data_IF_559073944333
#
_entry.id   IF_559073944333
#
_cell.length_a   1.000
_cell.length_b   1.000
_cell.length_c   1.000
_cell.angle_alpha   90.00
_cell.angle_beta   90.00
_cell.angle_gamma   90.00
#
_symmetry.space_group_name_H-M   'P 1'
#
loop_
_entity.id
_entity.type
_entity.pdbx_description
1 polymer ?
#
# COMPACT_ATOMS: atom_id res chain seq x y z
N UNK A 1 1.68 -44.67 -79.58
CA UNK A 1 1.44 -46.01 -78.61
C UNK A 1 3.00 -45.82 -77.31
N UNK A 2 2.29 -46.34 -76.36
CA UNK A 2 3.12 -47.12 -75.09
C UNK A 2 4.17 -46.35 -74.13
N UNK A 3 3.57 -45.91 -72.92
CA UNK A 3 4.56 -46.42 -71.86
C UNK A 3 6.19 -45.72 -72.13
N UNK A 4 6.43 -45.22 -70.79
CA UNK A 4 6.76 -45.24 -69.68
C UNK A 4 7.96 -46.03 -68.76
N UNK A 5 8.97 -45.46 -68.32
CA UNK A 5 9.61 -46.21 -66.95
C UNK A 5 10.63 -44.99 -66.64
N UNK A 6 10.44 -44.25 -66.13
CA UNK A 6 10.98 -43.76 -64.61
C UNK A 6 12.27 -44.28 -63.88
N UNK A 7 13.45 -43.49 -64.19
CA UNK A 7 14.32 -43.47 -62.81
C UNK A 7 15.54 -42.59 -63.76
N UNK A 8 15.32 -41.31 -61.79
CA UNK A 8 16.25 -41.15 -61.32
C UNK A 8 16.00 -41.12 -59.83
N UNK A 9 16.74 -41.71 -59.11
CA UNK A 9 18.33 -41.67 -58.43
C UNK A 9 18.52 -39.93 -58.23
N UNK A 10 18.42 -39.78 -57.02
CA UNK A 10 19.30 -38.87 -56.08
C UNK A 10 19.05 -38.37 -54.89
N UNK A 11 19.25 -39.02 -53.90
CA UNK A 11 19.07 -38.31 -52.09
C UNK A 11 20.35 -37.21 -52.08
N UNK A 12 19.32 -36.07 -51.50
CA UNK A 12 20.44 -34.82 -51.04
C UNK A 12 18.86 -33.40 -51.06
N UNK A 13 18.95 -33.00 -50.77
CA UNK A 13 19.29 -32.32 -49.12
C UNK A 13 18.19 -32.09 -48.10
N UNK A 14 18.33 -32.60 -46.80
CA UNK A 14 17.82 -31.88 -45.60
C UNK A 14 18.94 -30.77 -45.43
N UNK A 15 18.07 -29.19 -45.64
CA UNK A 15 19.49 -28.00 -45.48
C UNK A 15 18.20 -26.76 -45.16
N UNK A 16 17.87 -26.52 -43.63
CA UNK A 16 17.97 -25.69 -42.96
C UNK A 16 17.37 -24.46 -44.13
N UNK A 17 15.42 -24.26 -43.52
CA UNK A 17 14.59 -23.03 -43.77
C UNK A 17 14.54 -22.57 -42.24
N UNK A 18 15.34 -22.23 -41.39
CA UNK A 18 14.86 -21.52 -40.09
C UNK A 18 16.18 -20.79 -39.68
N UNK A 19 16.07 -19.93 -40.56
CA UNK A 19 17.16 -18.51 -40.84
C UNK A 19 16.03 -17.46 -41.36
N UNK A 20 15.12 -17.04 -40.79
CA UNK A 20 14.36 -16.03 -40.98
C UNK A 20 13.29 -15.36 -40.05
N UNK A 21 13.79 -15.32 -38.77
CA UNK A 21 13.67 -14.32 -37.55
C UNK A 21 14.76 -13.79 -36.79
N UNK A 22 15.14 -12.80 -37.45
CA UNK A 22 16.65 -13.00 -36.65
C UNK A 22 17.46 -11.38 -37.14
N UNK A 23 17.07 -10.31 -36.65
CA UNK A 23 17.56 -9.06 -37.27
C UNK A 23 16.56 -8.10 -37.70
N UNK A 24 16.10 -6.99 -36.71
CA UNK A 24 15.77 -6.24 -36.91
C UNK A 24 15.08 -4.55 -36.11
N UNK A 25 16.39 -4.47 -35.23
CA UNK A 25 16.88 -3.28 -34.37
C UNK A 25 17.12 -4.02 -32.70
N UNK A 26 18.08 -3.00 -32.41
CA UNK A 26 18.23 -3.02 -30.93
C UNK A 26 17.03 -2.90 -30.05
N UNK A 27 16.17 -3.96 -30.33
CA UNK A 27 15.32 -4.11 -29.23
C UNK A 27 15.35 -3.58 -27.49
N UNK A 28 15.65 -2.44 -27.15
CA UNK A 28 15.93 -2.26 -25.79
C UNK A 28 14.65 -1.93 -25.27
N UNK A 29 13.99 -2.99 -24.39
CA UNK A 29 13.05 -2.60 -23.61
C UNK A 29 13.03 -1.43 -22.46
N UNK A 30 13.01 -0.44 -22.59
CA UNK A 30 12.38 0.79 -21.36
C UNK A 30 11.34 -0.02 -20.35
N UNK A 31 11.95 -0.09 -19.51
CA UNK A 31 11.22 -0.47 -17.88
C UNK A 31 10.43 1.04 -17.36
N UNK A 32 9.42 1.72 -17.47
CA UNK A 32 8.59 2.69 -17.23
C UNK A 32 7.52 2.57 -16.40
N UNK A 33 6.55 3.39 -15.86
CA UNK A 33 5.67 3.36 -15.02
C UNK A 33 5.13 4.42 -14.45
N UNK A 34 3.99 4.01 -13.36
CA UNK A 34 3.45 5.50 -12.35
C UNK A 34 3.28 4.58 -11.50
N UNK A 35 3.49 5.77 -10.20
CA UNK A 35 2.77 5.63 -9.01
C UNK A 35 1.35 6.80 -8.60
N UNK A 36 0.74 6.09 -8.14
CA UNK A 36 -0.22 6.90 -7.70
C UNK A 36 -0.57 7.06 -6.07
N UNK A 37 -1.50 8.21 -5.69
CA UNK A 37 -1.05 8.59 -4.24
C UNK A 37 -0.20 8.56 -2.94
N UNK A 38 1.28 9.09 -4.24
CA UNK A 38 2.43 9.70 -3.38
C UNK A 38 2.20 11.15 -3.19
N UNK A 39 2.24 11.43 -1.86
CA UNK A 39 2.02 13.28 -1.28
C UNK A 39 3.33 13.52 -0.66
N UNK A 40 3.95 12.30 -0.06
CA UNK A 40 5.74 13.40 0.42
C UNK A 40 6.50 12.27 -0.23
N UNK A 41 7.67 13.37 -0.16
CA UNK A 41 9.17 12.76 -0.87
C UNK A 41 9.98 11.55 -0.06
N UNK A 42 10.21 11.28 -1.01
CA UNK A 42 11.91 10.22 -0.07
C UNK A 42 11.42 8.91 -1.07
N UNK A 43 10.28 8.60 -1.68
CA UNK A 43 10.17 7.35 -2.50
C UNK A 43 11.18 7.06 -3.25
N UNK A 44 11.85 5.73 -3.38
CA UNK A 44 13.01 5.36 -4.29
C UNK A 44 12.76 4.27 -4.92
N UNK A 45 12.28 3.61 -6.21
CA UNK A 45 12.63 2.74 -6.97
C UNK A 45 13.58 1.82 -7.30
N UNK A 46 14.00 0.51 -7.46
CA UNK A 46 15.00 0.05 -7.53
C UNK A 46 14.66 -0.96 -8.65
N UNK A 47 15.68 -1.40 -9.79
CA UNK A 47 15.39 -2.44 -10.57
C UNK A 47 16.67 -2.54 -11.12
N UNK A 48 17.13 -3.77 -10.75
CA UNK A 48 18.57 -4.47 -11.14
C UNK A 48 19.93 -3.80 -10.68
N UNK A 49 19.35 -3.13 -9.38
CA UNK A 49 20.79 -2.23 -8.88
C UNK A 49 20.67 -1.23 -9.13
N UNK A 50 19.82 -0.41 -10.19
CA UNK A 50 19.56 0.97 -10.93
C UNK A 50 18.48 1.51 -9.76
N UNK A 51 18.56 2.43 -9.35
CA UNK A 51 17.57 3.46 -8.91
C UNK A 51 17.31 4.46 -9.33
N UNK A 52 16.09 4.52 -9.37
CA UNK A 52 15.24 6.39 -9.33
C UNK A 52 14.36 7.11 -8.34
N UNK A 53 14.18 7.83 -8.26
CA UNK A 53 13.69 8.71 -7.14
C UNK A 53 12.76 9.25 -7.97
N UNK A 54 11.46 9.34 -6.91
CA UNK A 54 9.97 9.67 -7.62
C UNK A 54 9.84 10.67 -6.90
N UNK A 55 9.43 11.46 -7.22
CA UNK A 55 9.04 12.90 -6.56
C UNK A 55 7.38 12.80 -6.47
N UNK A 56 6.85 13.48 -5.36
CA UNK A 56 5.25 13.94 -5.49
C UNK A 56 4.84 14.64 -7.11
N UNK A 57 3.38 14.67 -7.59
CA UNK A 57 2.97 15.27 -7.82
C UNK A 57 3.41 16.98 -7.97
N UNK A 58 2.92 17.29 -8.82
CA UNK A 58 3.09 18.86 -8.46
C UNK A 58 1.46 19.40 -8.46
N UNK A 59 0.26 17.96 -8.09
CA UNK A 59 -1.11 18.62 -8.22
C UNK A 59 -0.90 17.43 -7.78
N UNK A 60 -1.37 17.55 -6.14
CA UNK A 60 -2.24 16.44 -5.50
C UNK A 60 -2.81 15.53 -5.86
N UNK A 61 -2.83 14.27 -5.77
CA UNK A 61 -3.61 13.62 -6.20
C UNK A 61 -3.35 12.64 -7.67
N UNK A 62 -2.72 13.24 -8.55
CA UNK A 62 -2.41 12.91 -9.70
C UNK A 62 -1.31 11.99 -9.71
N UNK A 63 -1.15 10.71 -10.20
CA UNK A 63 -0.30 9.83 -10.59
C UNK A 63 0.94 10.67 -11.60
N UNK A 64 2.47 9.81 -11.05
CA UNK A 64 3.74 10.27 -11.74
C UNK A 64 4.09 9.01 -12.25
N UNK A 65 4.55 9.21 -13.47
CA UNK A 65 5.13 8.55 -14.23
C UNK A 65 6.86 8.62 -14.04
N UNK A 66 7.10 7.48 -13.95
CA UNK A 66 8.75 6.81 -13.83
C UNK A 66 9.19 6.43 -15.24
N UNK A 67 10.89 6.62 -15.23
CA UNK A 67 11.37 5.53 -16.09
C UNK A 67 12.81 5.28 -15.59
N UNK A 68 12.86 3.88 -16.07
CA UNK A 68 14.63 3.98 -15.67
C UNK A 68 15.58 4.28 -16.99
N UNK A 69 16.25 5.00 -16.52
CA UNK A 69 17.36 5.16 -17.50
C UNK A 69 17.87 3.72 -18.43
N UNK A 70 18.42 2.62 -17.96
CA UNK A 70 18.79 1.50 -18.25
C UNK A 70 17.95 0.70 -18.62
N UNK A 71 17.96 0.74 -20.46
CA UNK A 71 17.16 0.06 -20.76
C UNK A 71 17.63 -1.64 -20.80
N UNK A 72 16.81 -2.57 -21.12
CA UNK A 72 16.91 -4.27 -21.11
C UNK A 72 16.82 -4.84 -22.30
N UNK A 73 17.87 -5.80 -22.44
CA UNK A 73 18.18 -6.27 -23.86
C UNK A 73 16.30 -7.53 -23.58
N UNK A 74 16.31 -8.38 -25.17
CA UNK A 74 15.22 -9.23 -25.03
C UNK A 74 16.18 -10.54 -24.36
N UNK A 75 14.80 -10.99 -23.45
CA UNK A 75 15.49 -12.37 -22.94
C UNK A 75 16.08 -11.76 -21.29
N UNK A 76 16.00 -10.28 -20.77
CA UNK A 76 16.78 -10.04 -19.93
C UNK A 76 15.54 -10.33 -18.79
N UNK A 77 15.69 -10.54 -17.50
CA UNK A 77 15.00 -10.61 -16.31
C UNK A 77 15.06 -9.24 -15.63
N UNK A 78 13.96 -8.84 -14.99
CA UNK A 78 13.43 -7.62 -14.32
C UNK A 78 12.78 -7.61 -13.35
N UNK A 79 12.67 -6.70 -12.16
CA UNK A 79 12.18 -6.87 -11.22
C UNK A 79 11.83 -5.18 -10.89
N UNK A 80 10.99 -4.39 -10.67
CA UNK A 80 10.91 -3.35 -10.11
C UNK A 80 10.45 -3.50 -8.84
N UNK A 81 10.94 -3.11 -7.62
CA UNK A 81 10.92 -2.87 -6.18
C UNK A 81 11.01 -1.53 -5.42
N UNK A 82 9.92 -1.27 -4.56
CA UNK A 82 10.10 -0.27 -3.68
C UNK A 82 11.77 -0.65 -2.53
N UNK A 83 12.41 0.34 -3.13
CA UNK A 83 13.81 0.25 -1.74
C UNK A 83 13.36 1.04 -1.11
N UNK A 84 13.19 2.09 -0.92
CA UNK A 84 12.50 3.06 0.28
C UNK A 84 11.40 3.96 0.00
N UNK A 85 10.43 3.95 0.88
CA UNK A 85 9.14 4.31 1.36
C UNK A 85 9.55 5.81 1.27
N UNK A 86 8.55 6.45 0.90
CA UNK A 86 8.42 8.11 1.06
C UNK A 86 7.51 8.05 2.51
N UNK A 87 8.09 9.40 2.99
CA UNK A 87 7.61 9.92 4.35
C UNK A 87 6.11 9.36 4.81
N UNK A 88 6.55 8.95 6.11
CA UNK A 88 4.88 9.05 6.43
C UNK A 88 3.91 8.46 5.33
N UNK A 89 4.21 7.47 4.50
CA UNK A 89 3.47 6.78 3.51
C UNK A 89 4.35 5.31 3.38
N UNK A 90 3.53 4.46 2.60
CA UNK A 90 3.83 2.80 2.08
C UNK A 90 3.19 2.72 0.80
N UNK A 91 4.52 2.37 0.44
CA UNK A 91 4.12 2.23 -1.43
C UNK A 91 4.14 0.58 -1.56
N UNK A 92 3.47 0.18 -1.92
CA UNK A 92 3.36 -1.56 -3.28
C UNK A 92 3.37 -1.30 -4.03
N UNK A 93 3.07 -2.50 -4.95
CA UNK A 93 3.25 -3.15 -6.12
C UNK A 93 1.57 -2.50 -6.61
N UNK A 94 0.75 -2.04 -7.32
CA UNK A 94 -0.29 -1.93 -7.56
C UNK A 94 -1.20 -3.36 -7.63
N UNK A 95 -2.55 -3.54 -7.33
CA UNK A 95 -3.12 -4.51 -6.87
C UNK A 95 -3.95 -5.35 -8.11
N UNK A 96 -4.14 -4.10 -9.10
CA UNK A 96 -5.12 -4.81 -10.28
C UNK A 96 -4.27 -5.20 -12.03
N UNK A 97 -4.53 -6.05 -12.78
CA UNK A 97 -3.74 -6.45 -13.11
C UNK A 97 -3.98 -5.55 -14.32
N UNK A 98 -3.42 -5.62 -15.41
CA UNK A 98 -1.93 -5.96 -16.05
C UNK A 98 -0.61 -5.88 -14.69
N UNK A 99 -0.11 -7.09 -14.21
CA UNK A 99 0.69 -6.45 -13.52
C UNK A 99 2.29 -6.77 -14.43
N UNK A 100 3.20 -5.91 -14.69
CA UNK A 100 4.43 -5.81 -15.12
C UNK A 100 5.34 -5.26 -14.67
N UNK A 101 5.39 -5.34 -13.40
CA UNK A 101 6.53 -4.65 -11.98
C UNK A 101 7.84 -6.30 -12.33
N UNK A 102 7.80 -7.20 -12.80
CA UNK A 102 8.65 -7.70 -12.83
C UNK A 102 8.04 -9.23 -14.38
N UNK A 103 9.18 -9.49 -14.34
CA UNK A 103 8.89 -10.54 -15.50
C UNK A 103 10.53 -10.51 -16.48
N UNK A 104 10.18 -10.77 -17.77
CA UNK A 104 11.49 -10.75 -19.35
C UNK A 104 10.79 -9.80 -20.05
N UNK A 105 12.22 -9.44 -20.37
CA UNK A 105 11.84 -8.22 -21.46
C UNK A 105 11.88 -9.17 -22.66
N UNK A 106 11.16 -8.30 -23.64
CA UNK A 106 10.42 -9.03 -24.76
C UNK A 106 8.97 -10.17 -24.46
N UNK A 107 8.63 -10.17 -23.88
CA UNK A 107 7.50 -10.69 -23.49
C UNK A 107 6.28 -10.00 -24.04
N UNK A 108 6.62 -8.54 -23.32
CA UNK A 108 5.51 -7.51 -23.45
C UNK A 108 6.19 -6.21 -24.44
N UNK A 109 5.20 -5.77 -25.49
CA UNK A 109 5.43 -4.86 -26.15
C UNK A 109 5.86 -3.21 -25.31
N UNK A 110 5.34 -3.49 -24.28
CA UNK A 110 5.55 -2.14 -23.54
C UNK A 110 5.54 -2.85 -21.70
N UNK A 111 6.83 -2.52 -21.09
CA UNK A 111 6.73 -2.84 -19.52
C UNK A 111 6.11 -1.41 -18.80
N UNK A 112 5.22 -1.99 -18.02
CA UNK A 112 4.44 -0.74 -17.29
C UNK A 112 4.87 -1.31 -15.82
N UNK A 113 4.97 -0.58 -14.68
CA UNK A 113 5.42 -1.47 -13.71
C UNK A 113 4.76 0.09 -12.35
N UNK A 114 3.01 -0.34 -12.11
CA UNK A 114 2.65 0.36 -11.28
C UNK A 114 2.44 0.31 -9.90
N UNK A 115 2.86 1.03 -9.28
CA UNK A 115 3.08 1.66 -7.91
C UNK A 115 1.80 2.29 -7.43
N UNK A 116 1.10 1.73 -5.89
CA UNK A 116 0.23 2.41 -4.97
C UNK A 116 1.04 2.65 -3.80
N UNK A 117 0.91 4.32 -3.16
CA UNK A 117 1.22 4.43 -1.86
C UNK A 117 0.18 4.96 -1.54
N UNK A 118 0.10 4.48 0.28
CA UNK A 118 -1.31 5.20 0.99
C UNK A 118 -0.43 5.70 1.71
N UNK A 119 -0.56 6.40 2.54
CA UNK A 119 -0.47 7.65 3.78
C UNK A 119 -0.70 6.49 5.29
N UNK A 120 -0.05 6.72 6.05
CA UNK A 120 0.46 5.91 7.06
C UNK A 120 -0.83 5.93 8.40
N UNK A 121 -1.71 5.29 8.42
CA UNK A 121 -2.44 5.31 9.75
C UNK A 121 -2.27 4.82 11.40
N UNK A 122 -2.18 5.52 12.27
CA UNK A 122 -2.31 4.91 13.32
C UNK A 122 -3.35 5.08 14.32
N UNK A 123 -2.88 4.39 15.61
CA UNK A 123 -4.24 4.34 16.42
C UNK A 123 -3.93 5.57 17.45
N UNK A 124 -5.48 5.92 17.90
CA UNK A 124 -5.37 6.41 18.66
C UNK A 124 -6.16 5.72 19.99
N UNK A 125 -5.85 5.72 21.61
CA UNK A 125 -6.31 5.15 22.46
C UNK A 125 -5.84 5.67 23.75
N UNK A 126 -6.09 4.84 25.03
CA UNK A 126 -5.55 5.64 26.29
C UNK A 126 -6.20 4.58 27.15
N UNK A 127 -5.97 4.58 28.20
CA UNK A 127 -6.74 4.59 29.32
C UNK A 127 -8.14 4.59 30.13
N UNK A 128 -8.77 4.20 30.21
CA UNK A 128 -9.75 4.36 30.87
C UNK A 128 -9.80 4.23 32.52
N UNK A 129 -10.50 4.67 33.44
CA UNK A 129 -10.39 4.04 35.15
C UNK A 129 -12.13 4.79 35.25
N UNK A 130 -12.72 3.73 36.85
CA UNK A 130 -13.42 3.80 36.65
C UNK A 130 -15.14 3.41 35.82
N UNK A 131 -14.84 3.17 34.77
CA UNK A 131 -15.80 2.34 34.38
C UNK A 131 -15.71 0.76 34.52
N UNK A 132 -16.90 -0.33 34.94
CA UNK A 132 -17.20 -1.60 35.72
C UNK A 132 -17.93 -2.16 34.41
N UNK A 133 -18.20 -3.22 35.04
CA UNK A 133 -19.26 -4.41 34.38
C UNK A 133 -20.59 -3.32 34.40
N UNK A 134 -20.76 -3.10 35.04
CA UNK A 134 -22.18 -2.65 35.81
C UNK A 134 -22.64 -1.02 35.72
N UNK A 135 -21.75 -0.33 35.20
CA UNK A 135 -22.08 1.05 34.66
C UNK A 135 -21.56 1.04 33.55
N UNK A 136 -21.98 0.62 32.30
CA UNK A 136 -21.76 0.55 31.02
C UNK A 136 -22.52 1.48 29.69
N UNK A 137 -22.08 0.98 29.02
CA UNK A 137 -22.06 2.17 27.61
C UNK A 137 -22.10 3.14 27.06
N UNK A 138 -20.60 3.75 27.86
CA UNK A 138 -19.52 4.49 27.09
C UNK A 138 -19.32 4.16 25.94
N UNK A 139 -19.55 5.52 24.82
CA UNK A 139 -19.46 5.70 23.49
C UNK A 139 -18.28 6.46 22.95
N UNK A 140 -17.32 6.46 22.40
CA UNK A 140 -16.54 7.41 22.19
C UNK A 140 -16.83 7.73 20.46
N UNK A 141 -16.43 9.22 19.58
CA UNK A 141 -16.38 9.61 18.17
C UNK A 141 -14.88 10.26 18.33
N UNK A 142 -13.97 9.94 17.43
CA UNK A 142 -13.13 10.53 16.66
C UNK A 142 -13.64 11.46 15.36
N UNK A 143 -13.40 12.91 15.81
CA UNK A 143 -13.66 13.49 14.54
C UNK A 143 -12.90 13.98 13.06
N UNK A 144 -11.85 13.15 13.28
CA UNK A 144 -11.29 12.91 12.21
C UNK A 144 -11.26 11.25 11.32
N UNK A 145 -12.76 10.86 11.99
CA UNK A 145 -12.96 9.35 11.34
C UNK A 145 -14.68 9.33 11.27
N UNK A 146 -15.03 8.33 10.48
CA UNK A 146 -16.56 8.25 10.39
C UNK A 146 -16.58 6.76 11.18
N UNK A 147 -17.16 7.10 12.41
CA UNK A 147 -17.47 5.80 13.38
C UNK A 147 -18.11 6.35 14.78
N UNK A 148 -18.30 5.21 15.85
CA UNK A 148 -18.16 5.81 17.10
C UNK A 148 -17.49 4.21 17.88
N UNK A 149 -16.91 4.29 19.04
CA UNK A 149 -16.09 3.14 19.27
C UNK A 149 -16.93 2.83 20.91
N UNK A 150 -17.28 1.93 21.08
CA UNK A 150 -18.07 0.75 22.61
C UNK A 150 -16.72 0.94 23.14
N UNK A 151 -16.89 1.35 24.27
CA UNK A 151 -15.65 0.92 25.29
C UNK A 151 -16.14 0.23 26.22
N UNK A 152 -16.14 -1.21 26.57
CA UNK A 152 -16.40 -2.08 27.31
C UNK A 152 -15.68 -2.84 27.85
N UNK A 153 -15.72 -2.47 29.43
CA UNK A 153 -14.51 -3.38 30.47
C UNK A 153 -14.76 -4.59 30.25
N UNK A 154 -13.44 -5.38 31.16
CA UNK A 154 -14.00 -6.75 31.00
C UNK A 154 -14.75 -6.68 32.19
N UNK A 155 -15.55 -8.30 31.98
CA UNK A 155 -16.54 -9.07 33.15
C UNK A 155 -15.63 -8.85 34.42
N UNK A 156 -14.52 -9.19 34.74
CA UNK A 156 -14.18 -9.10 36.11
C UNK A 156 -14.01 -7.43 36.61
N UNK A 157 -13.89 -6.74 36.15
CA UNK A 157 -13.62 -5.26 36.31
C UNK A 157 -14.61 -5.12 37.16
N UNK A 158 -14.96 -5.23 38.28
CA UNK A 158 -16.02 -4.41 39.32
C UNK A 158 -15.49 -3.30 39.82
N UNK A 159 -13.90 -2.67 40.29
CA UNK A 159 -13.55 -2.26 40.58
C UNK A 159 -13.47 -0.41 40.15
N UNK A 160 -13.54 -0.85 39.04
CA UNK A 160 -13.24 0.47 38.28
C UNK A 160 -11.77 0.43 38.01
N UNK A 161 -11.01 -0.33 37.88
CA UNK A 161 -9.43 -0.46 37.44
C UNK A 161 -9.36 -0.18 36.47
N UNK A 162 -7.77 0.55 35.97
CA UNK A 162 -7.48 1.47 34.71
C UNK A 162 -7.93 -0.03 34.10
N UNK A 163 -7.89 -0.19 32.30
CA UNK A 163 -7.66 -0.72 31.59
C UNK A 163 -7.75 -0.01 30.15
N UNK A 164 -6.71 -0.71 29.06
CA UNK A 164 -6.59 -0.06 27.89
C UNK A 164 -7.43 0.21 26.81
N UNK A 165 -7.96 1.04 25.99
CA UNK A 165 -8.69 1.20 25.00
C UNK A 165 -8.22 2.03 23.95
N UNK A 166 -9.10 1.22 22.74
CA UNK A 166 -8.25 1.69 21.22
C UNK A 166 -9.54 1.89 20.73
N UNK A 167 -9.84 3.32 19.59
CA UNK A 167 -10.31 3.42 18.86
C UNK A 167 -10.70 2.35 17.38
N UNK A 168 -11.77 2.53 17.33
CA UNK A 168 -11.96 1.18 16.41
C UNK A 168 -11.51 1.73 14.62
N UNK A 169 -11.20 3.01 14.12
CA UNK A 169 -10.35 3.58 13.13
C UNK A 169 -9.23 4.17 13.00
N UNK A 170 -8.77 3.86 12.50
CA UNK A 170 -7.24 4.89 12.84
C UNK A 170 -6.98 5.90 12.04
N UNK A 171 -5.97 6.65 12.09
CA UNK A 171 -6.18 8.30 11.46
C UNK A 171 -4.62 8.06 11.10
N UNK A 172 -4.63 8.84 9.94
CA UNK A 172 -3.92 8.89 8.63
C UNK A 172 -3.02 9.73 9.31
N UNK A 173 -1.85 10.16 8.66
CA UNK A 173 -0.54 10.92 9.30
C UNK A 173 -1.45 12.15 8.71
N UNK A 174 -0.54 13.08 9.66
CA UNK A 174 -0.98 14.98 9.31
C UNK A 174 -2.28 15.24 9.44
N UNK A 175 -3.61 14.03 9.55
CA UNK A 175 -5.44 14.24 10.11
C UNK A 175 -4.67 14.91 11.54
N UNK A 176 -5.63 15.82 11.73
CA UNK A 176 -6.32 16.54 13.28
C UNK A 176 -7.43 15.76 13.80
N UNK A 177 -6.89 15.13 15.11
CA UNK A 177 -8.19 13.95 15.60
C UNK A 177 -8.94 14.93 16.91
N UNK A 178 -9.94 14.33 17.18
CA UNK A 178 -10.71 14.92 18.57
C UNK A 178 -11.59 14.29 18.81
N UNK A 179 -11.12 13.00 19.60
CA UNK A 179 -12.05 12.54 21.10
C UNK A 179 -13.15 12.71 21.33
N UNK A 180 -14.22 12.77 21.99
CA UNK A 180 -15.53 13.14 22.34
C UNK A 180 -16.33 11.97 22.55
N UNK A 181 -17.52 12.04 24.14
CA UNK A 181 -17.79 11.79 24.47
C UNK A 181 -19.37 11.33 23.68
N UNK A 182 -20.18 10.29 23.19
CA UNK A 182 -21.14 10.63 22.61
C UNK A 182 -22.44 9.80 23.64
N UNK A 183 -21.51 9.16 24.41
CA UNK A 183 -23.16 8.52 25.41
C UNK A 183 -22.12 8.53 26.92
N UNK A 184 -22.68 8.72 27.75
CA UNK A 184 -21.99 8.50 28.76
C UNK A 184 -22.56 7.37 29.30
N UNK A 185 -21.96 6.65 29.91
CA UNK A 185 -21.74 5.25 30.74
C UNK A 185 -23.63 5.54 31.33
N UNK A 186 -24.01 4.47 31.82
CA UNK A 186 -24.68 4.06 33.35
C UNK A 186 -24.44 4.46 34.12
N UNK A 187 -24.83 5.43 34.85
CA UNK A 187 -25.07 6.20 36.44
C UNK A 187 -23.52 5.89 36.75
N UNK A 188 -22.79 6.58 35.79
CA UNK A 188 -21.45 7.63 35.65
C UNK A 188 -20.87 8.45 34.92
N UNK A 189 -20.53 9.45 35.09
CA UNK A 189 -20.27 10.49 33.95
C UNK A 189 -18.30 10.68 33.97
N UNK A 190 -18.25 10.37 32.64
CA UNK A 190 -16.65 10.51 32.24
C UNK A 190 -16.12 11.47 31.46
N UNK A 191 -15.07 11.83 31.42
CA UNK A 191 -14.17 12.84 31.45
C UNK A 191 -12.92 12.82 30.27
N UNK A 192 -13.07 13.24 29.81
CA UNK A 192 -11.80 12.96 28.35
C UNK A 192 -10.42 13.85 28.26
N UNK A 193 -9.62 13.46 28.51
CA UNK A 193 -8.00 13.99 29.05
C UNK A 193 -7.20 14.11 27.57
N UNK A 194 -6.35 15.17 27.22
CA UNK A 194 -6.13 15.34 25.51
C UNK A 194 -6.60 14.96 24.39
N UNK A 195 -7.80 15.45 24.77
CA UNK A 195 -8.68 15.14 23.61
C UNK A 195 -8.49 15.40 22.01
N UNK A 196 -7.50 16.15 21.66
CA UNK A 196 -7.20 16.71 20.95
C UNK A 196 -5.92 16.77 20.07
N UNK A 197 -5.19 16.83 18.76
CA UNK A 197 -4.01 16.57 18.08
C UNK A 197 -4.55 16.52 16.85
N UNK A 198 -2.83 16.16 16.25
CA UNK A 198 -2.36 16.26 14.88
C UNK A 198 -1.94 14.55 15.09
N UNK A 199 -1.83 13.60 14.03
CA UNK A 199 -1.86 12.42 13.86
C UNK A 199 -0.12 12.71 13.80
N UNK A 200 1.00 11.90 14.40
CA UNK A 200 2.54 11.65 14.27
C UNK A 200 2.74 9.90 13.52
N UNK A 201 3.55 10.01 13.57
CA UNK A 201 4.48 8.68 13.11
C UNK A 201 4.06 7.39 13.78
N UNK A 202 3.22 7.38 15.09
CA UNK A 202 3.07 6.88 16.22
C UNK A 202 1.89 7.21 16.75
N UNK A 203 1.55 5.84 17.41
CA UNK A 203 0.16 5.50 17.74
C UNK A 203 0.07 6.38 19.13
N UNK A 204 -1.16 7.16 19.32
CA UNK A 204 -1.61 8.16 20.32
C UNK A 204 -2.03 7.34 21.63
N UNK A 205 -1.59 7.27 22.71
CA UNK A 205 -2.02 6.20 23.92
C UNK A 205 -2.13 7.28 25.02
N UNK A 206 -2.20 8.35 25.02
CA UNK A 206 -2.63 8.88 26.37
C UNK A 206 -3.38 9.51 26.27
N UNK A 207 -4.98 9.46 25.29
CA UNK A 207 -6.22 10.05 25.78
C UNK A 207 -6.71 9.07 27.10
N UNK A 208 -6.48 9.40 27.85
CA UNK A 208 -7.24 8.92 28.92
C UNK A 208 -8.48 9.34 29.77
N UNK A 209 -9.53 8.17 30.05
CA UNK A 209 -10.60 8.99 30.28
C UNK A 209 -10.99 8.38 31.61
N UNK A 210 -11.08 9.29 32.64
CA UNK A 210 -11.73 9.09 33.97
C UNK A 210 -13.27 9.26 34.11
N UNK A 211 -13.64 8.18 34.74
CA UNK A 211 -15.49 7.93 34.48
C UNK A 211 -15.60 7.92 36.27
N UNK A 212 -16.78 9.10 36.76
CA UNK A 212 -17.09 9.02 38.30
C UNK A 212 -18.36 8.57 38.32
N UNK A 213 -18.84 7.60 39.43
CA UNK A 213 -20.17 7.43 39.85
C UNK A 213 -21.12 8.64 40.10
N UNK A 214 -22.31 8.48 39.39
CA UNK A 214 -23.21 9.83 39.79
C UNK A 214 -23.80 9.10 40.88
#
# INVERSE_FOLDING_TARGET
MKFSLIRPASMLAMALVLASCGGGDDDDFTVAGSVEGIVYPGLVLTMNGADINVAPPAKAGEAVSFAFPNKLEYGDTYEVRVKTDPQHQNCAVHREAPLSYSGTAGQLAVINARFQCFIDEHDIGGTVTGLTKDNTGLVLANGSTTGTTLIVPAETNTTGAAFPYAMTVPVQYGQTYGVTIVTQPKDAVCTVQNPTGVMGDNDITNININCVRS
#
